data_IF_107610910885
#
_entry.id   IF_107610910885
#
_cell.length_a   1.000
_cell.length_b   1.000
_cell.length_c   1.000
_cell.angle_alpha   90.00
_cell.angle_beta   90.00
_cell.angle_gamma   90.00
#
_symmetry.space_group_name_H-M   'P 1'
#
loop_
_entity.id
_entity.type
_entity.pdbx_description
1 polymer ?
#
# COMPACT_ATOMS: atom_id res chain seq x y z
N UNK A 1 5.77 24.63 29.39
CA UNK A 1 7.32 24.63 29.06
C UNK A 1 7.42 22.85 29.19
N UNK A 2 8.49 22.81 27.67
CA UNK A 2 8.60 21.48 27.50
C UNK A 2 10.55 21.69 27.19
N UNK A 3 11.32 21.79 27.37
CA UNK A 3 12.65 21.74 27.06
C UNK A 3 13.15 20.49 26.40
N UNK A 4 12.83 20.11 25.64
CA UNK A 4 13.86 18.81 24.23
C UNK A 4 13.88 19.28 23.15
N UNK A 5 14.79 20.56 22.87
CA UNK A 5 15.82 20.69 22.53
C UNK A 5 16.59 19.90 23.06
N UNK A 6 17.13 18.59 22.32
CA UNK A 6 18.31 17.67 22.33
C UNK A 6 19.35 18.40 21.76
N UNK A 7 20.68 19.09 22.34
CA UNK A 7 21.47 19.54 21.46
C UNK A 7 22.15 19.09 20.05
N UNK A 8 21.78 19.70 19.21
CA UNK A 8 22.52 19.17 18.38
C UNK A 8 23.30 17.28 17.89
N UNK A 9 21.84 16.74 17.55
CA UNK A 9 22.61 15.27 17.54
C UNK A 9 23.88 14.72 16.50
N UNK A 10 25.28 14.85 17.29
CA UNK A 10 26.41 14.78 16.33
C UNK A 10 26.69 13.58 15.64
N UNK A 11 25.82 13.03 15.68
CA UNK A 11 25.90 11.92 14.23
C UNK A 11 24.13 11.95 13.69
N UNK A 12 23.85 12.25 12.43
CA UNK A 12 23.09 12.37 11.96
C UNK A 12 22.03 10.63 11.54
N UNK A 13 23.12 9.59 11.44
CA UNK A 13 23.19 8.74 10.61
C UNK A 13 22.64 7.67 11.59
N UNK A 14 21.23 6.72 11.69
CA UNK A 14 20.66 5.81 12.68
C UNK A 14 20.64 4.81 11.60
N UNK A 15 21.11 3.47 12.29
CA UNK A 15 21.23 2.24 11.79
C UNK A 15 19.63 1.91 12.02
N UNK A 16 18.87 1.11 11.11
CA UNK A 16 17.81 0.35 11.10
C UNK A 16 18.15 -1.22 11.54
N UNK A 17 17.03 -1.20 12.75
CA UNK A 17 17.27 -2.13 13.56
C UNK A 17 17.44 -3.65 12.79
N UNK A 18 17.69 -4.80 12.90
CA UNK A 18 17.89 -6.00 12.09
C UNK A 18 16.85 -6.33 11.71
N UNK A 19 16.26 -7.35 13.21
CA UNK A 19 14.94 -7.65 13.30
C UNK A 19 14.17 -7.08 12.52
N UNK A 20 13.78 -5.83 12.37
CA UNK A 20 12.47 -4.79 11.02
C UNK A 20 13.38 -5.14 9.91
N UNK A 21 13.86 -5.17 9.13
CA UNK A 21 15.08 -5.74 7.82
C UNK A 21 14.25 -7.70 7.67
N UNK A 22 14.36 -8.00 8.58
CA UNK A 22 14.53 -9.65 8.78
C UNK A 22 12.93 -9.92 8.58
N UNK A 23 12.38 -9.49 9.28
CA UNK A 23 11.21 -9.41 9.18
C UNK A 23 10.07 -8.97 8.05
N UNK A 24 10.59 -8.62 6.95
CA UNK A 24 10.36 -8.04 6.37
C UNK A 24 10.85 -8.98 4.68
N UNK A 25 11.68 -9.66 4.75
CA UNK A 25 12.19 -10.66 4.25
C UNK A 25 13.86 -11.02 4.16
N UNK A 26 14.16 -10.28 5.23
CA UNK A 26 15.85 -9.96 5.41
C UNK A 26 16.34 -8.92 4.28
N UNK A 27 17.92 -8.55 4.12
CA UNK A 27 18.59 -8.22 3.18
C UNK A 27 18.31 -8.86 2.26
N UNK A 28 18.55 -9.83 1.73
CA UNK A 28 18.64 -10.19 0.04
C UNK A 28 17.39 -9.73 -0.08
N UNK A 29 15.86 -9.67 0.54
CA UNK A 29 14.54 -9.43 -0.34
C UNK A 29 14.80 -8.27 -0.70
N UNK A 30 15.31 -7.37 -0.58
CA UNK A 30 15.54 -6.12 -0.96
C UNK A 30 16.67 -5.16 -1.63
N UNK A 31 16.76 -5.01 -3.34
CA UNK A 31 17.65 -4.52 -3.86
C UNK A 31 18.46 -3.74 -4.01
N UNK A 32 17.63 -2.51 -3.76
CA UNK A 32 18.60 -1.30 -3.03
C UNK A 32 18.48 -0.59 -1.80
N UNK A 33 19.09 0.01 -1.39
CA UNK A 33 19.31 0.93 -0.11
C UNK A 33 20.12 2.35 -0.69
N UNK A 34 19.46 3.04 -1.20
CA UNK A 34 19.86 4.25 -1.48
C UNK A 34 20.36 5.49 -0.56
N UNK A 35 20.44 4.95 0.56
CA UNK A 35 21.02 6.51 1.77
C UNK A 35 21.96 5.36 2.74
N UNK A 36 22.53 4.24 2.34
CA UNK A 36 23.25 3.69 3.37
C UNK A 36 24.11 4.57 4.14
N UNK A 37 24.81 3.66 5.05
CA UNK A 37 26.29 4.03 5.24
C UNK A 37 27.40 3.81 4.95
N UNK A 38 28.60 4.09 4.67
CA UNK A 38 29.63 2.99 4.26
C UNK A 38 30.18 2.14 5.39
N UNK A 39 30.50 2.43 6.57
CA UNK A 39 30.54 1.71 7.63
C UNK A 39 29.31 1.69 8.30
N UNK A 40 28.67 0.04 7.42
CA UNK A 40 27.90 -0.47 8.11
C UNK A 40 27.45 -1.63 9.04
N UNK A 41 27.31 -1.98 10.19
CA UNK A 41 27.24 -2.51 11.10
C UNK A 41 26.60 -4.78 9.77
N UNK A 42 25.38 -4.37 9.77
CA UNK A 42 25.08 -5.21 8.57
C UNK A 42 24.25 -4.64 7.14
N UNK A 43 24.11 -5.51 6.42
CA UNK A 43 23.56 -5.55 5.26
C UNK A 43 21.92 -5.11 5.52
N UNK A 44 21.33 -4.07 4.74
CA UNK A 44 19.90 -3.66 4.68
C UNK A 44 19.29 -4.11 3.66
N UNK A 45 20.38 -4.80 2.10
CA UNK A 45 20.11 -4.74 0.52
C UNK A 45 21.12 -5.02 0.10
N UNK A 46 20.61 -5.99 -1.19
CA UNK A 46 21.52 -6.30 -1.80
C UNK A 46 23.09 -5.19 -2.65
N UNK A 47 22.49 -3.78 -2.78
CA UNK A 47 23.49 -3.39 -3.12
C UNK A 47 22.91 -1.74 -2.24
N UNK A 48 23.88 -1.08 -2.12
CA UNK A 48 23.70 0.28 -1.05
C UNK A 48 24.70 1.54 -1.98
N UNK A 49 23.87 2.22 -1.84
CA UNK A 49 24.13 3.72 -2.04
C UNK A 49 25.14 4.74 -0.47
N UNK A 50 25.88 5.14 -0.54
CA UNK A 50 26.76 5.81 0.19
C UNK A 50 26.12 7.41 -0.12
N UNK A 51 27.03 7.95 1.00
CA UNK A 51 26.78 9.49 1.00
C UNK A 51 27.46 10.09 0.10
N UNK A 52 28.58 9.16 -0.23
CA UNK A 52 29.45 9.54 -1.50
C UNK A 52 29.19 9.71 -2.67
N UNK A 53 28.68 8.60 -2.91
CA UNK A 53 27.55 8.25 -3.82
C UNK A 53 26.39 8.88 -4.55
N UNK A 54 26.12 9.50 -3.24
CA UNK A 54 24.74 10.63 -3.48
C UNK A 54 23.72 9.52 -4.60
N UNK A 55 22.78 8.60 -3.44
CA UNK A 55 21.66 7.92 -3.93
C UNK A 55 20.66 8.52 -4.67
N UNK A 56 20.58 10.09 -4.26
CA UNK A 56 19.07 10.89 -4.89
C UNK A 56 19.64 10.98 -6.56
N UNK A 57 20.37 11.22 -6.96
CA UNK A 57 21.10 11.23 -8.19
C UNK A 57 21.16 10.10 -8.99
N UNK A 58 21.66 9.35 -8.41
CA UNK A 58 21.47 7.65 -8.80
C UNK A 58 20.57 7.03 -9.71
N UNK A 59 20.43 5.78 -10.20
CA UNK A 59 18.99 5.12 -10.65
C UNK A 59 18.48 4.14 -9.46
N UNK A 60 17.58 4.33 -9.57
CA UNK A 60 16.84 3.28 -7.85
C UNK A 60 16.17 1.95 -9.24
N UNK A 61 15.91 0.74 -8.31
CA UNK A 61 15.89 0.16 -9.21
C UNK A 61 15.35 -1.37 -8.30
N UNK A 62 14.25 -2.40 -8.11
CA UNK A 62 14.33 -3.53 -7.58
C UNK A 62 13.32 -3.14 -6.62
N UNK A 63 13.30 -3.60 -5.28
CA UNK A 63 12.58 -3.87 -4.43
C UNK A 63 13.52 -2.54 -3.72
N UNK A 64 12.60 -1.55 -2.74
CA UNK A 64 13.97 -0.26 -1.91
C UNK A 64 13.42 -0.65 -0.52
N UNK A 65 14.86 -0.78 0.19
CA UNK A 65 15.00 -0.41 1.39
C UNK A 65 15.09 1.13 2.04
N UNK A 66 14.34 1.95 2.31
CA UNK A 66 14.92 3.50 2.80
C UNK A 66 14.88 3.70 4.44
N UNK A 67 16.01 3.72 4.70
CA UNK A 67 15.83 4.90 5.71
C UNK A 67 16.71 6.13 5.93
N UNK A 68 16.46 6.77 5.50
CA UNK A 68 16.83 8.08 5.30
C UNK A 68 17.42 9.20 6.19
N UNK A 69 18.68 9.79 6.33
CA UNK A 69 19.19 10.28 7.12
C UNK A 69 18.15 11.56 7.55
N UNK A 70 17.98 11.78 8.89
CA UNK A 70 17.26 12.66 9.73
C UNK A 70 16.76 13.91 9.74
N UNK A 71 17.38 14.29 8.76
CA UNK A 71 16.95 16.12 8.30
C UNK A 71 15.81 16.02 7.83
N UNK A 72 15.14 17.09 7.51
CA UNK A 72 13.75 17.42 7.07
C UNK A 72 14.01 17.29 5.45
N UNK A 73 15.06 18.11 4.90
CA UNK A 73 15.42 18.39 4.01
C UNK A 73 15.76 16.99 2.73
N UNK A 74 16.41 16.18 3.71
CA UNK A 74 16.68 15.09 2.87
C UNK A 74 15.33 13.85 3.46
N UNK A 75 14.46 13.76 3.76
CA UNK A 75 13.35 12.86 3.96
C UNK A 75 12.45 13.86 2.71
N UNK A 76 12.24 14.72 2.51
CA UNK A 76 11.83 15.08 1.91
C UNK A 76 12.42 14.97 0.02
N UNK A 77 13.74 14.74 0.14
CA UNK A 77 14.16 14.61 -1.30
C UNK A 77 14.08 12.98 -1.74
N UNK A 78 14.59 12.39 -0.18
CA UNK A 78 14.22 10.62 -0.51
C UNK A 78 12.78 9.91 -0.25
N UNK A 79 12.06 10.64 -0.05
CA UNK A 79 10.31 10.24 0.19
C UNK A 79 9.44 10.37 -1.10
N UNK A 80 9.97 11.66 -1.82
CA UNK A 80 9.71 11.90 -3.19
C UNK A 80 10.56 11.07 -4.15
N UNK A 81 11.50 10.45 -4.32
CA UNK A 81 12.11 9.67 -4.87
C UNK A 81 11.43 7.97 -5.11
N UNK A 82 11.00 8.05 -3.70
CA UNK A 82 10.45 6.50 -3.00
C UNK A 82 9.20 6.55 -3.59
N UNK A 83 8.31 7.74 -3.43
CA UNK A 83 6.80 7.86 -4.01
C UNK A 83 6.73 7.63 -5.79
N UNK A 84 8.19 7.94 -6.29
CA UNK A 84 7.96 7.87 -8.09
C UNK A 84 8.34 6.52 -7.87
N UNK A 85 9.17 5.79 -7.35
CA UNK A 85 9.69 4.36 -7.59
C UNK A 85 8.39 3.49 -7.33
N UNK A 86 8.19 3.58 -6.38
CA UNK A 86 6.57 2.84 -6.04
C UNK A 86 6.92 1.66 -6.25
N UNK A 87 7.74 1.07 -5.19
CA UNK A 87 8.33 -0.23 -4.54
C UNK A 87 9.03 -0.66 -3.95
N UNK A 88 8.80 -0.30 -2.62
CA UNK A 88 9.30 -0.47 -1.31
C UNK A 88 8.87 -0.69 -0.18
N UNK A 89 10.13 -0.19 1.09
CA UNK A 89 9.32 0.08 2.13
C UNK A 89 11.15 1.50 2.92
N UNK A 90 9.53 2.02 3.46
CA UNK A 90 10.50 3.30 3.95
C UNK A 90 10.42 3.50 5.87
N UNK A 91 11.52 3.56 6.45
CA UNK A 91 10.99 4.12 7.84
C UNK A 91 11.60 5.31 7.99
N UNK A 92 10.28 5.80 8.63
CA UNK A 92 10.79 7.49 9.16
C UNK A 92 9.90 7.61 10.35
N UNK A 93 10.34 8.66 10.47
CA UNK A 93 9.44 9.07 12.08
C UNK A 93 8.11 9.61 11.77
N UNK A 94 7.09 9.27 12.31
CA UNK A 94 5.69 9.24 12.41
C UNK A 94 4.77 11.20 12.61
N UNK A 95 5.60 11.50 11.77
CA UNK A 95 4.94 13.21 11.94
C UNK A 95 4.26 13.54 10.59
N UNK A 96 2.80 12.83 11.03
CA UNK A 96 2.13 13.03 10.13
C UNK A 96 1.18 14.03 9.47
N UNK A 97 1.56 15.17 10.10
CA UNK A 97 1.17 16.40 9.81
C UNK A 97 2.49 17.29 8.40
N UNK A 98 3.12 16.68 8.78
CA UNK A 98 4.16 17.88 7.48
C UNK A 98 4.66 17.49 5.93
N UNK A 99 4.77 18.52 5.60
CA UNK A 99 4.43 18.52 4.11
C UNK A 99 4.98 17.47 3.22
N UNK A 100 6.17 16.70 3.30
CA UNK A 100 7.09 15.71 3.15
C UNK A 100 5.79 14.69 3.50
N UNK A 101 5.26 14.19 4.52
CA UNK A 101 4.28 13.07 5.02
C UNK A 101 2.86 13.29 4.31
N UNK A 102 2.26 14.49 3.81
CA UNK A 102 1.12 14.39 2.87
C UNK A 102 1.40 14.38 1.98
N UNK A 103 2.58 14.71 1.06
CA UNK A 103 2.71 14.62 -0.19
C UNK A 103 3.18 13.29 -0.52
N UNK A 104 3.71 12.38 0.17
CA UNK A 104 4.90 11.38 -0.14
C UNK A 104 4.20 10.14 0.34
N UNK A 105 3.33 10.21 1.48
CA UNK A 105 2.84 9.31 2.21
C UNK A 105 1.15 9.35 1.85
N UNK A 106 0.53 9.76 2.58
CA UNK A 106 -1.09 9.73 2.22
C UNK A 106 -1.04 10.03 0.93
N UNK A 107 -0.46 10.92 0.40
CA UNK A 107 -0.04 10.91 -1.66
C UNK A 107 -0.17 9.70 -2.45
N UNK A 108 0.61 9.38 -1.53
CA UNK A 108 1.58 8.14 -2.12
C UNK A 108 1.60 6.68 -2.03
N UNK A 109 2.03 6.63 -0.50
CA UNK A 109 1.96 4.99 0.14
C UNK A 109 0.72 3.96 -0.19
N UNK A 110 1.17 2.80 -0.26
CA UNK A 110 -0.04 1.81 -0.18
C UNK A 110 -0.31 1.04 1.41
N UNK A 111 0.32 1.69 2.44
CA UNK A 111 -0.07 0.86 3.69
C UNK A 111 1.14 1.39 4.30
N UNK A 112 0.45 1.73 5.79
CA UNK A 112 1.41 1.91 6.67
C UNK A 112 1.75 1.02 8.34
N UNK A 113 2.59 0.95 8.58
CA UNK A 113 2.46 0.23 9.72
C UNK A 113 3.36 1.04 10.89
N UNK A 114 2.31 1.50 11.57
CA UNK A 114 2.52 2.93 13.23
C UNK A 114 2.97 1.19 14.43
N UNK A 115 3.95 1.42 14.70
CA UNK A 115 4.82 0.42 15.60
C UNK A 115 4.21 0.79 16.84
N UNK A 116 4.20 -0.67 17.26
CA UNK A 116 4.16 -0.57 19.04
C UNK A 116 5.52 -0.50 19.68
N UNK A 117 5.31 0.39 20.22
CA UNK A 117 6.76 1.42 21.11
C UNK A 117 7.53 1.52 20.08
N UNK A 118 9.03 2.35 20.95
CA UNK A 118 9.66 3.25 20.09
C UNK A 118 10.98 2.19 19.86
N UNK A 119 11.55 2.31 18.56
CA UNK A 119 12.89 1.52 17.82
C UNK A 119 14.01 1.89 19.06
N UNK A 120 14.54 1.24 18.95
CA UNK A 120 15.78 1.60 19.80
C UNK A 120 17.21 1.32 18.67
N UNK A 121 17.38 2.75 17.85
CA UNK A 121 18.61 2.36 16.80
C UNK A 121 19.54 1.85 17.26
N UNK A 122 20.35 1.57 16.42
CA UNK A 122 21.95 1.06 16.55
C UNK A 122 23.21 2.14 16.49
N UNK A 123 24.20 1.97 16.48
CA UNK A 123 25.44 2.77 16.54
C UNK A 123 26.35 1.99 15.29
N UNK A 124 27.77 2.54 14.77
CA UNK A 124 28.30 2.13 13.73
C UNK A 124 28.58 1.09 14.35
N UNK A 125 29.15 0.55 15.31
CA UNK A 125 29.46 -0.34 16.29
C UNK A 125 28.96 -1.91 16.24
N UNK A 126 27.18 -1.26 15.66
CA UNK A 126 26.48 -2.43 16.00
C UNK A 126 25.74 -2.50 17.22
N UNK A 127 26.25 -1.91 18.27
CA UNK A 127 25.28 -1.90 19.68
C UNK A 127 24.08 -0.69 19.85
N UNK A 128 23.02 -1.57 20.34
CA UNK A 128 21.94 -0.70 20.53
C UNK A 128 21.56 0.65 21.14
N UNK A 129 21.36 1.78 21.08
CA UNK A 129 21.31 3.17 21.90
C UNK A 129 20.58 2.68 22.97
N UNK A 130 20.95 3.19 24.16
CA UNK A 130 20.81 2.65 25.81
C UNK A 130 19.21 3.53 25.84
N UNK A 131 18.82 4.69 24.70
CA UNK A 131 17.83 5.49 24.66
C UNK A 131 17.14 4.75 23.49
N UNK A 132 15.78 4.81 23.62
CA UNK A 132 14.93 4.63 22.47
C UNK A 132 15.19 5.90 21.59
N UNK A 133 14.62 5.91 20.38
CA UNK A 133 14.56 7.08 19.60
C UNK A 133 13.39 7.85 19.96
N UNK A 134 13.65 9.48 20.02
CA UNK A 134 13.25 10.23 20.83
C UNK A 134 11.29 10.34 20.03
N UNK A 135 11.17 9.67 18.92
CA UNK A 135 10.16 9.99 18.04
C UNK A 135 9.33 8.99 17.82
N UNK A 136 7.87 8.59 17.60
CA UNK A 136 7.50 7.21 17.18
C UNK A 136 7.89 7.20 15.55
N UNK A 137 7.86 6.16 15.56
CA UNK A 137 8.33 5.51 13.88
C UNK A 137 7.22 5.24 13.14
N UNK A 138 7.30 4.79 11.69
CA UNK A 138 6.02 3.94 10.96
C UNK A 138 6.85 3.48 9.82
N UNK A 139 6.73 2.24 9.56
CA UNK A 139 6.68 1.86 8.07
C UNK A 139 6.07 1.89 7.07
N UNK A 140 6.44 2.22 6.10
CA UNK A 140 5.34 2.93 4.74
C UNK A 140 6.08 2.17 3.83
N UNK A 141 4.65 1.65 3.25
CA UNK A 141 4.56 0.94 2.29
C UNK A 141 4.21 1.19 0.69
N UNK A 142 5.25 0.90 -0.40
CA UNK A 142 5.25 1.69 -1.85
C UNK A 142 5.27 0.30 -2.98
N UNK A 143 3.73 0.42 -3.82
CA UNK A 143 3.38 -0.75 -4.49
C UNK A 143 2.69 -1.70 -3.82
N UNK A 144 2.15 -2.46 -4.02
CA UNK A 144 0.78 -3.56 -3.73
C UNK A 144 1.67 -4.79 -3.65
N UNK A 145 2.48 -5.12 -3.48
CA UNK A 145 3.45 -6.02 -3.35
C UNK A 145 4.17 -5.99 -1.62
N UNK A 146 4.96 -4.56 -1.52
CA UNK A 146 5.47 -4.54 -0.45
C UNK A 146 4.52 -3.81 0.79
N UNK A 147 3.12 -3.68 0.48
CA UNK A 147 1.87 -3.50 1.33
C UNK A 147 1.30 -4.79 2.11
N UNK A 148 1.14 -6.01 0.91
CA UNK A 148 0.92 -6.81 1.43
C UNK A 148 2.25 -8.09 2.15
N UNK A 149 3.56 -7.49 1.69
CA UNK A 149 4.11 -7.83 2.88
C UNK A 149 4.05 -7.39 3.98
N UNK A 150 3.89 -6.04 4.28
CA UNK A 150 4.04 -5.22 5.03
C UNK A 150 2.89 -5.82 6.22
N UNK A 151 1.96 -6.02 5.80
CA UNK A 151 0.41 -6.46 6.28
C UNK A 151 0.93 -7.40 7.12
N UNK A 152 1.76 -8.53 6.57
CA UNK A 152 1.99 -9.93 6.69
C UNK A 152 3.17 -10.22 7.88
N UNK A 153 3.81 -9.06 8.06
CA UNK A 153 5.49 -8.83 8.99
C UNK A 153 4.70 -9.36 10.06
N UNK A 154 5.53 -10.08 10.98
CA UNK A 154 5.50 -10.40 12.11
C UNK A 154 6.00 -9.09 13.33
N UNK A 155 5.82 -8.10 12.96
CA UNK A 155 6.05 -6.41 13.46
C UNK A 155 4.66 -6.19 14.73
N UNK A 156 4.90 -6.13 16.11
CA UNK A 156 4.00 -5.50 16.94
C UNK A 156 3.58 -4.24 16.31
N UNK A 157 2.11 -3.79 16.10
CA UNK A 157 2.06 -2.43 15.37
C UNK A 157 0.19 -2.90 14.83
N UNK A 158 -0.39 -1.40 14.15
CA UNK A 158 -0.90 -1.05 13.71
C UNK A 158 -1.11 -1.12 12.22
N UNK A 159 -1.69 -1.83 11.62
CA UNK A 159 -1.58 -1.30 10.01
C UNK A 159 -3.04 -0.60 9.55
N UNK A 160 -2.69 0.03 8.71
CA UNK A 160 -3.24 0.77 7.87
C UNK A 160 -3.06 0.69 6.07
N UNK A 161 -4.36 0.17 5.79
CA UNK A 161 -4.22 -0.18 3.90
C UNK A 161 -4.25 1.00 3.46
N UNK A 162 -3.39 1.80 2.99
CA UNK A 162 -3.51 2.87 1.79
C UNK A 162 -3.76 2.17 0.24
N UNK A 163 -4.41 3.78 -0.16
CA UNK A 163 -4.68 3.37 -2.23
C UNK A 163 -5.46 1.75 -2.12
N UNK A 164 -6.48 1.52 -1.45
CA UNK A 164 -7.09 0.10 -1.27
C UNK A 164 -8.15 0.41 -2.60
N UNK A 165 -7.85 -0.56 -3.45
CA UNK A 165 -8.36 -1.00 -4.32
C UNK A 165 -9.65 -1.13 -4.65
N UNK A 166 -10.67 -0.61 -4.75
CA UNK A 166 -12.34 -0.89 -4.18
C UNK A 166 -12.72 -2.11 -5.27
N UNK A 167 -12.28 -2.53 -6.09
CA UNK A 167 -12.42 -3.91 -6.77
C UNK A 167 -12.08 -4.84 -6.04
N UNK A 168 -11.11 -4.88 -4.81
CA UNK A 168 -11.08 -6.09 -4.21
C UNK A 168 -11.92 -5.90 -2.38
N UNK A 169 -12.79 -4.71 -2.62
CA UNK A 169 -13.62 -4.46 -0.82
C UNK A 169 -15.17 -4.63 -2.20
N UNK A 170 -14.50 -4.47 -2.91
CA UNK A 170 -16.46 -4.61 -3.83
C UNK A 170 -16.69 -6.12 -3.80
N UNK A 171 -16.57 -7.24 -3.56
CA UNK A 171 -16.80 -8.52 -3.32
C UNK A 171 -17.66 -8.85 -1.89
N UNK A 172 -17.07 -7.73 -1.02
CA UNK A 172 -17.74 -8.09 1.03
C UNK A 172 -18.49 -7.25 1.05
N UNK A 173 -19.01 -5.70 0.22
CA UNK A 173 -19.65 -4.75 0.61
C UNK A 173 -20.74 -4.44 -0.29
N UNK A 174 -21.04 -5.55 -1.69
CA UNK A 174 -22.18 -5.65 -2.51
C UNK A 174 -22.40 -6.48 -3.72
N UNK A 175 -23.20 -6.89 -3.48
CA UNK A 175 -23.58 -8.25 -4.24
C UNK A 175 -22.69 -7.94 -5.96
N UNK A 176 -22.48 -9.18 -6.58
CA UNK A 176 -21.79 -9.29 -7.65
C UNK A 176 -22.96 -8.69 -8.80
N UNK A 177 -22.57 -8.51 -9.90
CA UNK A 177 -23.21 -8.43 -10.54
C UNK A 177 -24.20 -9.36 -11.55
N UNK A 178 -23.72 -10.51 -10.97
CA UNK A 178 -24.49 -12.06 -11.61
C UNK A 178 -25.39 -12.45 -10.22
N UNK A 179 -24.97 -11.76 -9.23
CA UNK A 179 -25.98 -12.05 -8.24
C UNK A 179 -27.00 -10.74 -8.26
N UNK A 180 -26.66 -9.52 -8.33
CA UNK A 180 -27.84 -8.64 -8.18
C UNK A 180 -28.56 -8.97 -9.56
N UNK A 181 -27.87 -9.75 -10.67
CA UNK A 181 -29.17 -10.28 -12.04
C UNK A 181 -29.98 -11.38 -11.27
N UNK A 182 -29.28 -12.16 -10.34
CA UNK A 182 -30.16 -13.39 -10.15
C UNK A 182 -31.03 -13.71 -9.15
N UNK A 183 -30.94 -12.18 -8.44
CA UNK A 183 -31.74 -11.69 -7.22
C UNK A 183 -33.06 -11.22 -8.00
N UNK A 184 -32.97 -10.26 -9.01
CA UNK A 184 -34.10 -9.71 -10.03
C UNK A 184 -34.38 -10.61 -10.71
N UNK A 185 -33.99 -11.62 -11.55
CA UNK A 185 -34.64 -12.97 -11.91
C UNK A 185 -35.53 -13.50 -11.15
N UNK A 186 -34.86 -13.56 -9.97
CA UNK A 186 -35.64 -14.62 -8.57
C UNK A 186 -37.19 -14.60 -8.23
N UNK A 187 -37.66 -15.50 -8.62
CA UNK A 187 -39.24 -14.98 -8.66
C UNK A 187 -39.78 -14.72 -9.71
N UNK A 188 -39.26 -14.85 -10.84
CA UNK A 188 -39.87 -14.67 -12.41
C UNK A 188 -39.93 -15.81 -13.14
N UNK A 189 -41.03 -15.73 -13.75
CA UNK A 189 -41.59 -17.12 -14.43
C UNK A 189 -40.94 -16.86 -15.79
N UNK A 190 -41.67 -14.74 -16.38
CA UNK A 190 -41.53 -14.77 -17.80
C UNK A 190 -40.50 -14.15 -18.32
N UNK A 191 -39.73 -14.46 -19.76
CA UNK A 191 -38.58 -13.21 -19.90
C UNK A 191 -38.61 -11.88 -20.11
N UNK A 192 -37.59 -11.24 -19.25
CA UNK A 192 -37.82 -9.76 -19.22
C UNK A 192 -37.05 -9.48 -20.22
N UNK A 193 -36.98 -8.57 -20.71
CA UNK A 193 -36.15 -7.05 -21.90
C UNK A 193 -35.07 -6.57 -21.14
N UNK A 194 -34.09 -6.25 -22.14
CA UNK A 194 -32.94 -4.97 -21.69
C UNK A 194 -33.46 -4.15 -21.45
N UNK A 195 -34.75 -3.76 -21.72
CA UNK A 195 -35.55 -2.24 -21.71
C UNK A 195 -35.80 -2.30 -20.25
N UNK A 196 -36.33 -2.98 -19.77
CA UNK A 196 -36.70 -3.64 -18.12
C UNK A 196 -35.68 -3.43 -17.57
N UNK A 197 -34.60 -4.60 -17.74
CA UNK A 197 -33.39 -4.53 -17.02
C UNK A 197 -32.89 -3.08 -17.01
N UNK A 198 -32.55 -2.54 -17.71
CA UNK A 198 -31.63 -0.78 -17.89
C UNK A 198 -32.58 -0.40 -16.66
N UNK A 199 -33.82 -0.38 -16.70
CA UNK A 199 -34.58 0.80 -16.17
C UNK A 199 -34.49 0.28 -14.71
N UNK A 200 -34.48 -1.29 -14.47
CA UNK A 200 -34.76 -1.52 -13.22
C UNK A 200 -33.24 -1.51 -12.71
N UNK A 201 -32.28 -1.22 -13.36
CA UNK A 201 -30.85 -0.92 -12.69
C UNK A 201 -29.96 0.77 -12.66
N UNK A 202 -31.35 0.89 -13.09
CA UNK A 202 -30.63 2.85 -13.54
C UNK A 202 -30.14 3.05 -12.63
N UNK A 203 -31.05 2.99 -11.37
CA UNK A 203 -30.73 3.53 -10.07
C UNK A 203 -29.69 2.92 -9.21
N UNK A 204 -29.28 1.41 -9.54
CA UNK A 204 -28.70 0.51 -8.55
C UNK A 204 -27.47 0.79 -8.54
N UNK A 205 -27.02 0.64 -7.15
CA UNK A 205 -25.61 1.45 -6.67
C UNK A 205 -24.51 0.85 -7.43
N UNK A 206 -24.43 -0.01 -8.21
CA UNK A 206 -23.66 -0.67 -9.28
C UNK A 206 -23.13 -0.17 -10.51
N UNK A 207 -24.63 0.50 -10.81
CA UNK A 207 -24.68 1.25 -12.05
C UNK A 207 -24.20 2.81 -11.65
N UNK A 208 -24.49 3.30 -10.30
CA UNK A 208 -24.01 4.43 -10.15
C UNK A 208 -22.54 4.60 -10.17
N UNK A 209 -21.92 3.23 -9.87
CA UNK A 209 -20.53 3.46 -9.61
C UNK A 209 -19.78 2.75 -10.92
N UNK A 210 -20.16 2.91 -12.33
CA UNK A 210 -19.80 2.25 -13.36
C UNK A 210 -20.94 2.64 -14.45
N UNK A 211 -19.42 3.56 -15.12
CA UNK A 211 -20.41 4.53 -16.36
C UNK A 211 -20.24 3.53 -17.38
N UNK A 212 -19.65 2.45 -17.13
CA UNK A 212 -20.43 1.32 -18.45
C UNK A 212 -21.34 0.05 -18.52
N UNK A 213 -22.25 0.79 -16.96
CA UNK A 213 -22.79 -0.50 -16.80
C UNK A 213 -24.01 -1.34 -17.53
N UNK A 214 -23.98 -0.94 -18.51
CA UNK A 214 -25.44 -1.36 -20.12
C UNK A 214 -24.29 -2.47 -20.14
N UNK A 215 -22.90 -2.22 -20.67
CA UNK A 215 -22.40 -3.02 -21.30
C UNK A 215 -21.92 -4.25 -20.46
N UNK A 216 -21.33 -3.66 -19.04
CA UNK A 216 -21.10 -4.67 -17.99
C UNK A 216 -22.55 -5.74 -18.14
N UNK A 217 -23.56 -5.48 -17.78
CA UNK A 217 -24.86 -6.03 -17.47
C UNK A 217 -25.39 -7.16 -18.86
N UNK A 218 -24.93 -6.25 -19.84
CA UNK A 218 -24.65 -7.46 -21.19
C UNK A 218 -24.00 -8.88 -21.23
N UNK A 219 -22.56 -8.13 -20.72
CA UNK A 219 -21.63 -9.48 -20.23
C UNK A 219 -22.24 -9.75 -19.86
N UNK A 220 -22.53 -9.96 -18.27
CA UNK A 220 -22.79 -10.89 -17.52
C UNK A 220 -24.46 -12.10 -18.22
N UNK A 221 -25.38 -11.12 -18.67
CA UNK A 221 -26.24 -12.28 -19.19
C UNK A 221 -25.64 -13.41 -20.21
N UNK A 222 -24.80 -13.02 -20.74
CA UNK A 222 -24.24 -13.85 -21.75
C UNK A 222 -23.34 -15.19 -20.77
N UNK A 223 -23.16 -15.04 -19.56
CA UNK A 223 -22.82 -16.11 -18.89
C UNK A 223 -23.50 -16.76 -18.25
N UNK A 224 -23.50 -17.86 -18.32
CA UNK A 224 -23.28 -19.34 -17.46
C UNK A 224 -25.40 -19.57 -17.16
N UNK A 225 -25.98 -18.83 -16.56
CA UNK A 225 -27.00 -18.51 -15.66
C UNK A 225 -28.44 -18.21 -16.59
N UNK A 226 -27.91 -16.88 -17.25
CA UNK A 226 -29.25 -16.15 -18.54
C UNK A 226 -29.45 -17.80 -19.66
N UNK A 227 -30.32 -17.29 -20.45
CA UNK A 227 -30.23 -17.39 -21.76
C UNK A 227 -30.93 -16.38 -22.50
N UNK A 228 -30.91 -15.71 -23.75
CA UNK A 228 -31.36 -15.49 -25.12
C UNK A 228 -32.52 -15.93 -25.11
N UNK A 229 -33.87 -15.57 -25.20
CA UNK A 229 -34.99 -16.28 -25.47
C UNK A 229 -35.18 -15.81 -26.80
N UNK A 230 -35.42 -14.16 -27.04
CA UNK A 230 -35.01 -13.93 -28.67
C UNK A 230 -33.91 -12.34 -28.41
N UNK A 231 -34.47 -11.49 -29.52
CA UNK A 231 -33.36 -10.11 -29.46
C UNK A 231 -33.84 -9.31 -28.26
N UNK A 232 -32.50 -9.70 -27.45
CA UNK A 232 -33.04 -8.60 -26.27
C UNK A 232 -34.19 -8.80 -25.01
N UNK A 233 -34.11 -10.16 -25.60
CA UNK A 233 -35.20 -11.15 -24.20
C UNK A 233 -34.55 -12.14 -23.96
N UNK A 234 -34.47 -12.15 -22.22
CA UNK A 234 -33.80 -12.66 -21.55
C UNK A 234 -34.50 -13.83 -20.30
N UNK A 235 -34.26 -14.60 -19.98
CA UNK A 235 -34.08 -15.63 -18.80
C UNK A 235 -33.39 -16.09 -18.22
N UNK A 236 -33.82 -16.68 -17.03
CA UNK A 236 -33.20 -17.57 -16.06
C UNK A 236 -32.89 -18.75 -16.82
N UNK A 237 -32.13 -19.46 -16.98
CA UNK A 237 -31.99 -20.65 -16.92
C UNK A 237 -32.69 -21.75 -16.50
N UNK A 238 -33.19 -22.65 -16.45
CA UNK A 238 -33.68 -23.54 -15.71
C UNK A 238 -32.92 -24.18 -14.82
N UNK A 239 -32.63 -24.86 -14.20
CA UNK A 239 -31.71 -25.54 -13.19
C UNK A 239 -32.12 -27.44 -13.41
N UNK A 240 -31.19 -27.49 -14.02
CA UNK A 240 -30.74 -29.12 -15.15
C UNK A 240 -31.42 -29.91 -13.09
#
# INVERSE_FOLDING_TARGET
MGSHQSARSETNTWFSPPDIVDALGGADSFDLDPCSHVDRPWATARQHYTQEDNGLILPWFGRVWLNPPYSIALITKFLGRMAAHDRGVALIFARTETDPFHRFVWGAASGLLFLRGRLNFHYADGSRAAANGGAPSVLIAYGAEDRDILAAAPIDGAFVPLRLNLSMLMPVLLPTWREALADYFAGRSEPVTLAELYRAFADHPKARANQHWRDKLRQVLQRGQFERVDKGLWQRRAAA
#
